data_IF_805694549976
#
_entry.id   IF_805694549976
#
_cell.length_a   1.000
_cell.length_b   1.000
_cell.length_c   1.000
_cell.angle_alpha   90.00
_cell.angle_beta   90.00
_cell.angle_gamma   90.00
#
_symmetry.space_group_name_H-M   'P 1'
#
loop_
_entity.id
_entity.type
_entity.pdbx_description
1 polymer ?
#
# COMPACT_ATOMS: atom_id res chain seq x y z
N UNK A 1 -10.44 14.39 -5.79
CA UNK A 1 -11.71 13.67 -6.06
C UNK A 1 -11.66 12.52 -5.04
N UNK A 2 -13.24 12.41 -4.36
CA UNK A 2 -13.28 11.53 -3.32
C UNK A 2 -13.72 10.22 -4.31
N UNK A 3 -13.73 9.55 -2.77
CA UNK A 3 -14.09 7.77 -3.46
C UNK A 3 -15.56 7.98 -3.65
N UNK A 4 -16.46 8.62 -2.88
CA UNK A 4 -17.69 8.99 -3.22
C UNK A 4 -17.90 9.65 -4.69
N UNK A 5 -17.01 10.18 -5.79
CA UNK A 5 -17.31 10.49 -7.41
C UNK A 5 -16.96 9.18 -7.59
N UNK A 6 -15.89 8.29 -7.85
CA UNK A 6 -15.95 7.03 -8.59
C UNK A 6 -16.96 6.59 -8.92
N UNK A 7 -17.02 5.92 -10.30
CA UNK A 7 -17.98 5.20 -10.93
C UNK A 7 -17.46 4.13 -11.04
N UNK A 8 -18.16 2.75 -10.92
CA UNK A 8 -17.99 1.70 -10.96
C UNK A 8 -17.53 0.93 -12.49
N UNK A 9 -17.06 1.09 -13.36
CA UNK A 9 -16.61 1.35 -14.22
C UNK A 9 -15.23 1.68 -14.68
N UNK A 10 -14.65 3.07 -14.03
CA UNK A 10 -13.61 3.83 -13.70
C UNK A 10 -12.30 2.41 -13.45
N UNK A 11 -12.78 1.47 -12.82
CA UNK A 11 -11.92 0.57 -12.28
C UNK A 11 -11.86 -1.00 -12.38
N UNK A 12 -11.51 -1.81 -12.46
CA UNK A 12 -11.49 -2.91 -12.82
C UNK A 12 -12.66 -3.51 -11.20
N UNK A 13 -13.72 -4.57 -11.23
CA UNK A 13 -14.26 -5.04 -10.33
C UNK A 13 -13.70 -5.93 -9.57
N UNK A 14 -12.40 -6.56 -10.03
CA UNK A 14 -11.64 -6.60 -8.80
C UNK A 14 -11.06 -5.88 -7.57
N UNK A 15 -10.53 -4.49 -7.97
CA UNK A 15 -10.56 -4.27 -6.74
C UNK A 15 -11.65 -3.01 -5.62
N UNK A 16 -12.98 -3.50 -6.14
CA UNK A 16 -13.97 -2.68 -5.96
C UNK A 16 -13.88 -2.95 -4.16
N UNK A 17 -13.82 -3.89 -4.26
CA UNK A 17 -13.53 -4.56 -2.23
C UNK A 17 -12.47 -3.43 -1.40
N UNK A 18 -11.33 -3.08 -2.42
CA UNK A 18 -10.54 -2.23 -1.32
C UNK A 18 -10.61 -0.68 -1.73
N UNK A 19 -11.62 -0.50 -3.05
CA UNK A 19 -11.83 1.07 -3.28
C UNK A 19 -12.94 1.34 -1.76
N UNK A 20 -13.95 0.16 -1.55
CA UNK A 20 -14.64 0.26 -0.33
C UNK A 20 -14.12 0.79 0.94
N UNK A 21 -13.11 0.09 1.07
CA UNK A 21 -12.00 0.52 2.44
C UNK A 21 -11.52 2.18 2.55
N UNK A 22 -11.52 2.77 1.44
CA UNK A 22 -10.71 4.01 1.52
C UNK A 22 -11.67 4.98 2.22
N UNK A 23 -11.36 5.83 2.91
CA UNK A 23 -11.99 6.91 3.58
C UNK A 23 -12.78 8.27 2.78
N UNK A 24 -13.85 8.40 2.99
CA UNK A 24 -14.26 9.47 2.58
C UNK A 24 -14.07 10.91 2.95
N UNK A 25 -13.22 10.90 4.05
CA UNK A 25 -12.57 11.97 4.58
C UNK A 25 -11.85 12.84 3.35
N UNK A 26 -11.05 12.24 3.73
CA UNK A 26 -9.80 12.80 2.65
C UNK A 26 -9.82 12.73 0.98
N UNK A 27 -9.46 13.74 0.15
CA UNK A 27 -9.32 12.94 -1.18
C UNK A 27 -8.30 12.00 -1.57
N UNK A 28 -8.43 11.49 -3.09
CA UNK A 28 -7.91 10.25 -3.06
C UNK A 28 -6.34 10.19 -3.05
N UNK A 29 -5.79 11.62 -3.31
CA UNK A 29 -4.75 12.05 -3.14
C UNK A 29 -4.00 12.56 -2.01
N UNK A 30 -4.88 13.19 -1.24
CA UNK A 30 -4.25 12.81 0.17
C UNK A 30 -4.18 11.52 0.62
N UNK A 31 -5.35 10.49 0.81
CA UNK A 31 -5.25 9.43 1.43
C UNK A 31 -4.12 8.58 0.81
N UNK A 32 -3.65 8.83 -0.97
CA UNK A 32 -2.49 8.34 -1.30
C UNK A 32 -1.39 8.59 -0.01
N UNK A 33 -1.23 10.35 0.12
CA UNK A 33 -0.15 10.83 0.77
C UNK A 33 0.18 9.88 2.44
N UNK A 34 -0.92 10.35 2.78
CA UNK A 34 -1.48 9.49 4.32
C UNK A 34 -0.57 8.15 4.14
N UNK A 35 -1.46 7.12 3.07
CA UNK A 35 -0.97 5.85 3.06
C UNK A 35 1.11 5.73 3.45
N UNK A 36 1.65 6.80 2.17
CA UNK A 36 3.09 6.44 2.29
C UNK A 36 3.22 7.21 3.65
N UNK A 37 3.33 7.86 4.42
CA UNK A 37 3.87 7.98 5.76
C UNK A 37 3.40 7.42 6.91
N UNK A 38 1.67 6.70 6.50
CA UNK A 38 1.85 5.00 7.64
C UNK A 38 2.65 4.26 6.98
N UNK A 39 3.11 3.78 5.86
CA UNK A 39 4.06 2.53 5.92
C UNK A 39 5.26 3.01 5.92
N UNK A 40 5.59 4.35 5.85
CA UNK A 40 7.54 4.74 6.09
C UNK A 40 7.28 4.85 7.89
N UNK A 41 6.30 4.91 8.78
CA UNK A 41 6.20 4.26 10.04
C UNK A 41 6.36 2.97 10.18
N UNK A 42 5.30 2.55 9.92
CA UNK A 42 5.46 0.92 9.98
C UNK A 42 6.59 0.27 9.71
N UNK A 43 7.33 0.67 8.57
CA UNK A 43 8.65 -0.08 8.55
C UNK A 43 9.48 0.05 9.63
N UNK A 44 9.83 1.85 9.91
CA UNK A 44 10.29 1.87 10.97
C UNK A 44 10.06 0.91 12.22
N UNK A 45 8.87 1.18 12.55
CA UNK A 45 8.78 0.13 13.84
C UNK A 45 8.75 -1.17 13.70
N UNK A 46 9.47 -1.75 12.59
CA UNK A 46 9.72 -3.25 12.38
C UNK A 46 10.95 -3.60 13.41
N UNK A 47 11.27 -4.77 14.45
CA UNK A 47 12.72 -4.90 14.70
C UNK A 47 13.49 -4.72 13.62
N UNK A 48 15.13 -4.30 14.13
CA UNK A 48 16.02 -4.91 12.45
C UNK A 48 16.26 -6.25 12.26
N UNK A 49 16.16 -7.18 13.42
CA UNK A 49 16.06 -8.42 13.14
C UNK A 49 15.68 -8.86 11.82
N UNK A 50 14.44 -8.40 12.34
CA UNK A 50 13.29 -8.96 11.22
C UNK A 50 13.01 -8.72 9.68
N UNK A 51 14.11 -7.05 9.42
CA UNK A 51 14.32 -7.07 8.08
C UNK A 51 14.48 -7.96 7.05
N UNK A 52 15.46 -9.48 7.39
CA UNK A 52 15.65 -10.46 6.69
C UNK A 52 14.67 -11.14 6.80
N UNK A 53 13.63 -11.45 7.62
CA UNK A 53 12.94 -12.58 8.00
C UNK A 53 12.29 -12.83 6.73
N UNK A 54 11.76 -14.14 6.66
CA UNK A 54 10.74 -14.74 5.43
C UNK A 54 9.99 -15.91 6.23
N UNK A 55 8.73 -16.01 6.51
CA UNK A 55 8.18 -16.64 6.66
C UNK A 55 8.38 -18.19 6.47
N UNK A 56 8.40 -18.34 5.11
CA UNK A 56 8.62 -19.78 4.46
C UNK A 56 9.83 -19.60 3.29
N UNK A 57 10.73 -20.79 3.15
CA UNK A 57 11.41 -20.92 2.25
C UNK A 57 10.92 -20.67 0.84
N UNK A 58 11.70 -19.67 0.05
CA UNK A 58 11.14 -19.10 -1.12
C UNK A 58 9.95 -18.01 -1.15
N UNK A 59 10.00 -17.32 -0.13
CA UNK A 59 8.95 -15.82 0.44
C UNK A 59 10.04 -14.99 0.48
N UNK A 60 9.64 -14.04 -0.05
CA UNK A 60 10.49 -12.62 0.18
C UNK A 60 10.97 -12.01 1.67
N UNK A 61 11.78 -11.23 1.95
CA UNK A 61 12.40 -10.85 3.05
C UNK A 61 11.10 -9.48 3.11
N UNK A 62 11.41 -8.43 4.22
CA UNK A 62 10.57 -7.08 4.36
C UNK A 62 11.70 -6.71 3.34
N UNK A 63 13.09 -6.41 3.29
CA UNK A 63 13.76 -6.17 2.08
C UNK A 63 12.76 -5.92 0.85
N UNK A 64 13.12 -7.45 0.38
CA UNK A 64 12.61 -7.39 -0.99
C UNK A 64 11.07 -7.07 -0.83
N UNK A 65 10.18 -7.32 -0.52
CA UNK A 65 8.92 -6.21 -0.30
C UNK A 65 9.06 -4.73 -0.30
N UNK A 66 10.05 -4.17 0.31
CA UNK A 66 10.26 -2.84 -0.10
C UNK A 66 10.73 -2.50 -0.83
N UNK A 67 11.72 -3.46 -1.77
CA UNK A 67 12.65 -2.97 -3.33
C UNK A 67 11.56 -3.03 -4.41
N UNK A 68 10.82 -4.24 -4.12
CA UNK A 68 9.73 -4.08 -4.92
C UNK A 68 8.91 -3.14 -5.15
N UNK A 69 8.24 -2.51 -3.91
CA UNK A 69 7.33 -1.43 -3.84
C UNK A 69 7.66 -0.07 -4.37
N UNK A 70 9.32 -0.17 -4.16
CA UNK A 70 10.32 1.19 -5.22
C UNK A 70 9.90 1.34 -6.01
N UNK A 71 10.43 -0.13 -7.02
CA UNK A 71 9.90 -0.41 -8.13
C UNK A 71 9.17 0.25 -9.06
N UNK A 72 7.80 -0.46 -8.41
CA UNK A 72 6.94 -0.25 -9.19
C UNK A 72 5.94 1.15 -8.93
N UNK A 73 6.58 2.05 -8.25
CA UNK A 73 6.38 3.38 -8.08
C UNK A 73 7.74 4.24 -8.84
N UNK A 74 8.30 3.21 -9.69
CA UNK A 74 9.37 4.29 -10.37
C UNK A 74 9.42 4.06 -12.04
N UNK A 75 8.34 3.16 -12.20
CA UNK A 75 7.90 2.73 -13.35
C UNK A 75 6.48 4.07 -13.68
#
# INVERSE_FOLDING_TARGET
MKVTQLHSDEYASFYANYIKQVSDEYTLMEELEISVHRLIKFVQDIPMDKYDYRYAEGKWTIKDILQHLIDAERI
#
